data_IF_193320585891
#
_entry.id   IF_193320585891
#
_cell.length_a   1.000
_cell.length_b   1.000
_cell.length_c   1.000
_cell.angle_alpha   90.00
_cell.angle_beta   90.00
_cell.angle_gamma   90.00
#
_symmetry.space_group_name_H-M   'P 1'
#
loop_
_entity.id
_entity.type
_entity.pdbx_description
1 polymer ?
#
# COMPACT_ATOMS: atom_id res chain seq x y z
N UNK A 1 23.59 5.16 -35.03
CA UNK A 1 24.36 6.41 -34.80
C UNK A 1 25.47 6.55 -33.85
N UNK A 2 26.76 7.37 -33.22
CA UNK A 2 26.75 7.14 -31.94
C UNK A 2 26.29 8.65 -31.26
N UNK A 3 25.57 8.01 -30.30
CA UNK A 3 25.32 9.32 -29.51
C UNK A 3 26.38 10.15 -28.49
N UNK A 4 25.55 11.33 -29.26
CA UNK A 4 26.95 12.41 -28.95
C UNK A 4 26.47 12.62 -27.11
N UNK A 5 28.10 12.67 -26.10
CA UNK A 5 27.73 13.41 -24.74
C UNK A 5 27.50 14.90 -24.91
N UNK A 6 26.42 14.77 -24.24
CA UNK A 6 25.76 16.01 -23.57
C UNK A 6 26.46 16.64 -22.56
N UNK A 7 26.24 18.14 -22.81
CA UNK A 7 27.68 18.77 -21.74
C UNK A 7 26.87 18.41 -19.99
N UNK A 8 28.26 18.94 -19.51
CA UNK A 8 27.57 18.82 -17.97
C UNK A 8 26.87 20.11 -17.37
N UNK A 9 25.44 19.92 -16.38
CA UNK A 9 24.96 21.11 -16.27
C UNK A 9 24.82 21.52 -14.75
N UNK A 10 25.04 22.55 -14.66
CA UNK A 10 25.44 23.26 -13.30
C UNK A 10 23.57 23.37 -12.95
N UNK A 11 23.31 23.24 -11.65
CA UNK A 11 22.41 23.41 -11.26
C UNK A 11 22.32 25.01 -11.01
N UNK A 12 21.32 25.70 -11.99
CA UNK A 12 20.18 26.61 -11.45
C UNK A 12 19.48 26.37 -10.71
N UNK A 13 19.17 27.17 -9.04
CA UNK A 13 17.88 27.05 -8.54
C UNK A 13 17.26 28.52 -8.77
N UNK A 14 16.68 28.07 -10.63
CA UNK A 14 15.37 29.18 -10.56
C UNK A 14 13.88 28.37 -10.13
N UNK A 15 13.33 29.22 -9.42
CA UNK A 15 12.16 28.20 -9.12
C UNK A 15 11.56 27.29 -10.26
N UNK A 16 11.21 26.24 -9.57
CA UNK A 16 10.21 26.15 -10.51
C UNK A 16 8.93 25.89 -11.15
N UNK A 17 8.73 27.17 -11.76
CA UNK A 17 7.89 28.18 -12.12
C UNK A 17 6.59 27.21 -13.14
N UNK A 18 6.33 25.82 -12.38
CA UNK A 18 5.29 24.99 -13.29
C UNK A 18 3.89 25.61 -11.70
N UNK A 19 3.85 27.15 -12.40
CA UNK A 19 2.59 27.74 -11.19
C UNK A 19 1.31 26.78 -11.70
N UNK A 20 0.68 26.95 -10.41
CA UNK A 20 -0.63 25.85 -10.82
C UNK A 20 -1.03 26.49 -11.69
N UNK A 21 -1.50 27.63 -12.04
CA UNK A 21 -2.24 27.93 -12.94
C UNK A 21 -2.42 27.60 -14.21
N UNK A 22 -1.08 26.85 -14.58
CA UNK A 22 -0.27 26.93 -16.60
C UNK A 22 -1.00 25.08 -16.37
N UNK A 23 -0.77 24.24 -15.11
CA UNK A 23 -1.34 22.67 -15.77
C UNK A 23 -3.16 22.72 -14.72
N UNK A 24 -3.30 23.83 -13.82
CA UNK A 24 -5.06 23.90 -14.06
C UNK A 24 -5.47 24.56 -14.98
N UNK A 25 -5.06 25.61 -15.61
CA UNK A 25 -5.92 26.19 -16.82
C UNK A 25 -5.84 25.42 -17.94
N UNK A 26 -4.71 24.36 -18.91
CA UNK A 26 -4.70 23.60 -19.49
C UNK A 26 -5.34 22.30 -19.48
N UNK A 27 -5.58 21.95 -17.67
CA UNK A 27 -6.10 20.85 -17.82
C UNK A 27 -8.25 21.59 -18.32
N UNK A 28 -8.45 22.79 -17.72
CA UNK A 28 -9.98 23.26 -17.99
C UNK A 28 -9.85 23.93 -19.39
N UNK A 29 -9.14 23.94 -19.93
CA UNK A 29 -9.09 24.36 -21.38
C UNK A 29 -9.37 23.10 -22.33
N UNK A 30 -8.83 22.18 -22.04
CA UNK A 30 -8.77 20.75 -22.49
C UNK A 30 -10.18 19.55 -22.46
N UNK A 31 -10.61 19.98 -21.48
CA UNK A 31 -11.80 19.58 -21.17
C UNK A 31 -13.14 20.47 -21.09
N UNK A 32 -13.22 21.60 -21.72
CA UNK A 32 -13.75 22.75 -22.14
C UNK A 32 -14.31 22.17 -23.71
N UNK A 33 -13.50 21.93 -24.46
CA UNK A 33 -13.88 22.04 -26.05
C UNK A 33 -13.72 20.51 -26.41
N UNK A 34 -15.28 19.59 -26.64
CA UNK A 34 -15.71 19.19 -27.64
C UNK A 34 -16.88 18.62 -27.08
N UNK A 35 -17.98 19.22 -27.50
CA UNK A 35 -19.79 18.65 -27.09
C UNK A 35 -19.43 17.48 -28.48
N UNK A 36 -20.19 16.29 -28.30
CA UNK A 36 -20.11 14.79 -29.22
C UNK A 36 -20.87 15.60 -30.52
N UNK A 37 -19.73 15.68 -31.41
CA UNK A 37 -20.89 15.99 -32.98
C UNK A 37 -20.97 14.72 -33.48
N UNK A 38 -22.60 14.08 -33.82
CA UNK A 38 -23.10 13.16 -33.91
C UNK A 38 -22.00 12.24 -35.21
N UNK A 39 -21.88 10.91 -35.29
CA UNK A 39 -21.86 10.52 -36.41
C UNK A 39 -20.44 10.13 -37.24
N UNK A 40 -19.28 9.72 -37.01
CA UNK A 40 -18.39 9.51 -37.53
C UNK A 40 -17.06 9.41 -37.14
N UNK A 41 -16.52 7.80 -36.50
CA UNK A 41 -14.98 7.65 -36.65
C UNK A 41 -14.05 7.57 -37.71
N UNK A 42 -13.65 8.91 -37.50
CA UNK A 42 -12.22 9.50 -37.46
C UNK A 42 -10.98 9.53 -36.05
N UNK A 43 -10.33 8.19 -36.38
CA UNK A 43 -9.55 8.37 -35.18
C UNK A 43 -8.63 9.72 -34.76
N UNK A 44 -9.27 10.40 -34.06
CA UNK A 44 -8.67 11.71 -33.35
C UNK A 44 -7.59 11.18 -32.50
N UNK A 45 -5.74 11.18 -32.96
CA UNK A 45 -5.11 10.72 -32.17
C UNK A 45 -5.19 11.38 -30.73
N UNK A 46 -4.79 10.74 -29.62
CA UNK A 46 -5.07 11.45 -28.34
C UNK A 46 -4.01 12.45 -27.94
N UNK A 47 -4.97 13.73 -27.41
CA UNK A 47 -3.47 14.86 -27.47
C UNK A 47 -2.22 14.38 -26.60
N UNK A 48 -1.07 14.61 -27.24
CA UNK A 48 0.17 14.41 -26.26
C UNK A 48 0.64 14.34 -24.81
N UNK A 49 0.70 14.00 -24.26
CA UNK A 49 0.74 13.77 -22.76
C UNK A 49 1.66 14.88 -22.78
N UNK A 50 1.17 15.30 -21.09
CA UNK A 50 2.21 16.41 -20.47
C UNK A 50 3.57 15.68 -20.32
N UNK A 51 3.70 14.82 -19.73
CA UNK A 51 4.80 13.93 -19.62
C UNK A 51 5.74 14.14 -21.22
N UNK A 52 5.27 13.16 -22.11
CA UNK A 52 6.13 13.95 -23.28
C UNK A 52 6.46 15.30 -23.68
N UNK A 53 5.84 16.13 -23.45
CA UNK A 53 6.25 17.59 -23.45
C UNK A 53 7.40 17.90 -22.23
N UNK A 54 6.85 17.33 -21.29
CA UNK A 54 8.14 18.03 -20.41
C UNK A 54 9.55 17.17 -20.59
N UNK A 55 9.55 15.86 -20.88
CA UNK A 55 10.77 15.09 -21.98
C UNK A 55 11.55 15.72 -23.27
N UNK A 56 10.35 16.06 -23.74
CA UNK A 56 11.42 16.84 -24.79
C UNK A 56 11.77 18.18 -24.75
N UNK A 57 11.23 18.82 -23.44
CA UNK A 57 12.32 19.85 -23.21
C UNK A 57 13.47 19.81 -22.16
N UNK A 58 13.76 18.63 -21.83
CA UNK A 58 14.72 18.31 -20.88
C UNK A 58 14.85 17.93 -19.89
N UNK A 59 12.96 18.85 -19.03
CA UNK A 59 13.18 19.16 -17.47
C UNK A 59 13.00 18.11 -16.53
N UNK A 60 12.83 17.05 -17.17
CA UNK A 60 12.73 15.15 -16.25
C UNK A 60 14.15 15.38 -15.75
N UNK A 61 13.43 15.18 -14.22
CA UNK A 61 14.97 14.77 -13.47
C UNK A 61 14.84 13.08 -13.61
N UNK A 62 14.92 12.78 -14.49
CA UNK A 62 15.22 11.22 -14.92
C UNK A 62 16.08 11.10 -16.65
N UNK A 63 16.40 10.19 -16.38
CA UNK A 63 17.40 9.89 -18.11
C UNK A 63 17.65 8.09 -17.59
N UNK A 64 17.47 7.48 -19.03
CA UNK A 64 18.10 6.70 -19.39
C UNK A 64 19.45 6.13 -19.45
N UNK A 65 19.95 5.61 -18.78
CA UNK A 65 21.02 4.75 -19.24
C UNK A 65 21.11 3.67 -20.18
N UNK A 66 21.18 3.64 -21.25
CA UNK A 66 21.70 2.73 -22.49
C UNK A 66 22.86 2.08 -23.17
N UNK A 67 22.39 0.89 -21.79
CA UNK A 67 23.51 -0.22 -21.76
C UNK A 67 22.74 -1.55 -22.09
N UNK A 68 22.97 -3.21 -22.05
CA UNK A 68 22.86 -4.07 -22.21
C UNK A 68 21.40 -4.60 -21.57
N UNK A 69 21.18 -3.25 -20.18
CA UNK A 69 20.07 -4.06 -19.28
C UNK A 69 19.76 -1.99 -19.01
N UNK A 70 18.53 -1.75 -19.19
CA UNK A 70 18.03 -0.82 -19.51
C UNK A 70 17.63 -0.53 -18.19
N UNK A 71 17.95 0.45 -17.13
CA UNK A 71 17.92 0.82 -16.24
C UNK A 71 17.59 2.69 -15.91
N UNK A 72 17.30 3.57 -14.82
CA UNK A 72 16.76 4.31 -14.29
C UNK A 72 17.55 5.08 -13.29
N UNK A 73 17.75 6.70 -14.06
CA UNK A 73 18.98 7.28 -12.98
C UNK A 73 18.12 8.73 -13.07
N UNK A 74 18.10 8.64 -11.85
CA UNK A 74 17.87 10.04 -11.10
C UNK A 74 19.06 11.44 -11.16
N UNK A 75 18.52 12.26 -11.51
CA UNK A 75 19.43 13.62 -11.55
C UNK A 75 19.64 13.86 -10.12
N UNK A 76 20.72 13.22 -9.48
CA UNK A 76 20.67 13.73 -7.70
C UNK A 76 21.80 14.57 -8.16
N UNK A 77 21.75 15.91 -7.11
CA UNK A 77 23.28 16.93 -7.04
C UNK A 77 24.38 15.93 -6.60
N UNK A 78 24.29 15.60 -5.53
CA UNK A 78 25.57 15.32 -4.70
C UNK A 78 26.16 14.41 -4.96
N UNK A 79 26.37 13.25 -6.95
CA UNK A 79 26.48 11.88 -7.29
C UNK A 79 26.89 12.14 -8.18
N UNK A 80 28.55 12.12 -9.21
CA UNK A 80 28.63 12.69 -10.26
C UNK A 80 27.95 11.06 -11.05
N UNK A 81 27.83 11.20 -12.23
CA UNK A 81 27.22 9.83 -13.36
C UNK A 81 28.63 9.06 -13.40
N UNK A 82 28.10 7.87 -13.08
CA UNK A 82 29.32 6.80 -13.15
C UNK A 82 29.92 7.26 -14.29
N UNK A 83 31.46 6.71 -14.33
CA UNK A 83 32.86 6.98 -15.75
C UNK A 83 32.22 5.82 -16.50
N UNK A 84 32.24 5.98 -17.71
CA UNK A 84 32.17 4.83 -18.74
C UNK A 84 32.18 3.56 -18.46
N UNK A 85 33.61 3.28 -18.01
CA UNK A 85 33.73 2.14 -17.22
C UNK A 85 33.20 1.09 -16.45
N UNK A 86 32.53 2.28 -14.94
CA UNK A 86 31.95 1.68 -14.03
C UNK A 86 30.45 1.37 -14.49
N UNK A 87 29.93 2.08 -15.42
CA UNK A 87 28.59 2.30 -16.24
C UNK A 87 28.27 0.80 -17.26
N UNK A 88 29.84 0.02 -17.33
CA UNK A 88 29.45 -0.74 -17.81
C UNK A 88 29.08 -2.09 -17.48
N UNK A 89 29.02 -2.18 -16.29
CA UNK A 89 28.77 -2.93 -15.16
C UNK A 89 27.66 -2.83 -14.46
N UNK A 90 26.38 -3.60 -14.27
CA UNK A 90 25.28 -4.13 -14.01
C UNK A 90 24.94 -3.43 -12.21
N UNK A 91 26.15 -3.36 -11.77
CA UNK A 91 26.08 -2.64 -10.14
C UNK A 91 26.96 -1.91 -10.08
N UNK A 92 27.51 -1.09 -11.24
CA UNK A 92 28.55 0.27 -10.99
C UNK A 92 27.03 1.11 -12.03
N UNK A 93 25.98 0.85 -12.74
CA UNK A 93 25.53 1.58 -13.04
C UNK A 93 24.16 2.29 -12.83
N UNK A 94 24.05 1.25 -11.44
CA UNK A 94 23.20 1.91 -10.54
C UNK A 94 23.77 2.36 -9.52
N UNK A 95 25.02 2.82 -9.26
CA UNK A 95 25.54 4.10 -8.81
C UNK A 95 25.82 3.79 -7.04
N UNK A 96 25.92 2.74 -7.05
CA UNK A 96 26.15 1.94 -5.48
C UNK A 96 25.51 2.74 -4.73
N UNK A 97 25.67 2.38 -3.26
CA UNK A 97 24.87 2.35 -2.09
C UNK A 97 25.34 4.05 -1.70
N UNK A 98 25.79 4.52 -1.86
CA UNK A 98 26.00 6.51 -2.03
C UNK A 98 25.17 6.88 -2.94
N UNK A 99 24.86 6.32 -4.00
CA UNK A 99 23.73 7.18 -4.80
C UNK A 99 22.42 6.34 -4.40
N UNK A 100 22.29 5.21 -3.73
CA UNK A 100 20.91 4.81 -3.49
C UNK A 100 20.37 5.38 -2.13
N UNK A 101 21.59 6.45 -1.47
CA UNK A 101 21.19 7.13 -0.63
C UNK A 101 20.53 8.21 -1.08
N UNK A 102 21.75 8.72 -1.53
CA UNK A 102 21.41 9.93 -2.24
C UNK A 102 20.00 10.10 -3.10
N UNK A 103 19.66 9.46 -3.67
CA UNK A 103 18.54 9.06 -3.97
C UNK A 103 17.10 9.06 -3.73
N UNK A 104 17.26 8.21 -2.85
CA UNK A 104 16.40 8.34 -1.35
C UNK A 104 15.79 9.34 -0.64
N UNK A 105 16.88 9.86 -0.67
CA UNK A 105 16.97 11.59 0.01
C UNK A 105 16.25 12.75 -1.07
N UNK A 106 16.73 12.40 -2.06
CA UNK A 106 16.05 13.33 -3.34
C UNK A 106 14.63 13.05 -3.70
N UNK A 107 14.27 11.64 -3.63
CA UNK A 107 13.19 11.44 -3.85
C UNK A 107 12.13 11.22 -2.72
N UNK A 108 12.69 12.07 -1.18
CA UNK A 108 11.85 12.40 -0.37
C UNK A 108 11.85 14.37 0.06
N UNK A 109 12.62 14.76 -1.08
CA UNK A 109 12.44 15.77 -1.08
C UNK A 109 11.67 16.62 -1.81
N UNK A 110 11.11 15.70 -2.83
CA UNK A 110 10.73 16.16 -4.27
C UNK A 110 8.87 16.85 -3.90
N UNK A 111 8.63 17.65 -4.54
CA UNK A 111 7.00 18.00 -4.48
C UNK A 111 6.37 16.68 -5.37
N UNK A 112 5.24 16.33 -4.74
CA UNK A 112 4.22 15.17 -5.26
C UNK A 112 3.51 15.81 -5.56
N UNK A 113 2.78 16.94 -5.36
CA UNK A 113 1.65 17.86 -6.23
C UNK A 113 2.22 17.68 -7.45
N UNK A 114 3.22 18.08 -7.85
CA UNK A 114 3.14 18.35 -9.19
C UNK A 114 3.84 16.93 -10.14
N UNK A 115 4.67 16.64 -9.49
CA UNK A 115 5.61 15.01 -10.30
C UNK A 115 4.66 13.95 -10.05
N UNK A 116 3.88 13.29 -9.28
CA UNK A 116 3.15 12.37 -9.22
C UNK A 116 2.28 12.37 -10.32
N UNK A 117 1.67 14.02 -10.53
CA UNK A 117 0.57 13.59 -11.85
C UNK A 117 0.91 13.40 -13.09
N UNK A 118 2.56 13.99 -13.43
CA UNK A 118 3.41 14.44 -14.25
C UNK A 118 3.55 12.48 -14.91
N UNK A 119 3.62 12.09 -13.61
CA UNK A 119 4.57 10.41 -13.84
C UNK A 119 2.98 9.94 -14.06
N UNK A 120 2.23 10.08 -13.68
CA UNK A 120 0.39 9.50 -14.13
C UNK A 120 0.10 9.73 -15.81
N UNK A 121 0.31 11.04 -16.17
CA UNK A 121 -0.37 11.32 -17.22
C UNK A 121 0.82 10.19 -18.37
N UNK A 122 2.27 10.17 -17.50
CA UNK A 122 3.08 9.90 -18.79
C UNK A 122 2.73 8.24 -18.58
N UNK A 123 1.44 7.41 -18.26
CA UNK A 123 1.21 5.88 -18.15
C UNK A 123 0.78 5.58 -19.80
N UNK A 124 0.03 7.20 -20.58
CA UNK A 124 -0.40 6.83 -21.82
C UNK A 124 0.17 6.69 -23.12
N UNK A 125 1.44 7.47 -22.70
CA UNK A 125 2.82 6.72 -23.61
C UNK A 125 2.73 5.66 -24.32
N UNK A 126 3.45 5.56 -25.56
CA UNK A 126 3.50 3.59 -26.37
C UNK A 126 4.81 3.91 -26.45
N UNK A 127 5.80 5.58 -26.67
CA UNK A 127 6.51 5.33 -27.36
C UNK A 127 8.20 5.49 -26.45
N UNK A 128 9.40 4.31 -26.53
CA UNK A 128 10.35 4.13 -26.15
C UNK A 128 10.98 5.44 -26.25
N UNK A 129 11.60 5.96 -25.43
CA UNK A 129 12.08 5.76 -23.93
C UNK A 129 10.65 6.15 -23.30
N UNK A 130 9.71 7.18 -23.41
CA UNK A 130 8.85 7.53 -22.28
C UNK A 130 8.35 6.78 -21.71
N UNK A 131 7.73 5.73 -22.50
CA UNK A 131 7.11 4.59 -21.86
C UNK A 131 7.48 3.78 -20.37
N UNK A 132 8.77 3.55 -20.71
CA UNK A 132 9.74 2.82 -19.86
C UNK A 132 9.99 4.11 -18.63
N UNK A 133 10.62 5.29 -18.88
CA UNK A 133 10.28 6.32 -17.83
C UNK A 133 9.15 6.44 -16.98
N UNK A 134 8.35 6.90 -17.87
CA UNK A 134 7.23 6.75 -16.58
C UNK A 134 6.69 5.97 -15.79
N UNK A 135 6.59 4.91 -16.23
CA UNK A 135 6.58 3.47 -16.09
C UNK A 135 7.21 3.12 -14.40
N UNK A 136 8.62 3.25 -14.48
CA UNK A 136 9.73 2.84 -13.99
C UNK A 136 9.62 4.69 -12.62
N UNK A 137 10.05 5.63 -13.13
CA UNK A 137 9.59 6.60 -12.36
C UNK A 137 8.51 6.68 -11.86
N UNK A 138 7.53 6.39 -12.30
CA UNK A 138 5.89 6.43 -11.08
C UNK A 138 6.44 5.16 -10.08
N UNK A 139 6.89 3.86 -10.37
CA UNK A 139 7.15 2.93 -9.40
C UNK A 139 8.19 3.03 -8.38
N UNK A 140 9.43 4.45 -9.15
CA UNK A 140 10.22 4.48 -7.94
C UNK A 140 9.76 5.75 -6.91
N UNK A 141 8.68 6.22 -7.52
CA UNK A 141 8.02 7.76 -6.69
C UNK A 141 7.16 7.23 -5.56
N UNK A 142 6.47 5.63 -5.95
CA UNK A 142 6.14 5.02 -4.75
C UNK A 142 6.30 4.26 -4.23
N UNK A 143 7.51 4.12 -4.11
CA UNK A 143 8.19 2.77 -3.44
C UNK A 143 8.19 3.04 -1.98
N UNK A 144 8.00 1.85 -0.87
CA UNK A 144 7.54 2.01 0.65
C UNK A 144 8.86 2.79 1.13
N UNK A 145 9.95 2.66 0.57
CA UNK A 145 11.10 3.46 1.18
C UNK A 145 11.23 5.13 1.67
N UNK A 146 10.47 5.50 0.54
CA UNK A 146 9.82 7.16 0.79
C UNK A 146 8.68 7.91 0.71
N UNK A 147 8.06 6.62 -0.06
CA UNK A 147 6.28 7.55 -0.37
C UNK A 147 5.42 7.09 1.00
N UNK A 148 4.88 8.03 1.09
CA UNK A 148 3.84 7.72 2.27
C UNK A 148 2.73 8.07 2.59
N UNK A 149 1.62 7.80 2.98
CA UNK A 149 0.41 8.30 2.94
C UNK A 149 0.19 9.49 3.17
N UNK A 150 1.07 10.25 3.89
CA UNK A 150 0.37 11.68 4.53
C UNK A 150 1.19 12.75 2.93
N UNK A 151 2.06 11.81 2.02
CA UNK A 151 2.31 12.83 0.83
C UNK A 151 1.46 12.59 -0.41
N UNK A 152 1.44 11.45 -0.44
CA UNK A 152 0.23 11.00 -1.66
C UNK A 152 -1.24 11.26 -1.59
N UNK A 153 -1.69 11.30 -0.22
CA UNK A 153 -3.08 11.78 0.09
C UNK A 153 -3.94 13.16 -0.27
N UNK A 154 -3.11 13.92 0.11
CA UNK A 154 -3.35 15.34 -0.38
C UNK A 154 -3.20 15.33 -2.59
N UNK A 155 -2.62 14.63 -3.07
CA UNK A 155 -2.53 14.13 -4.80
C UNK A 155 -3.57 13.34 -4.82
N UNK A 156 -4.12 12.35 -4.08
CA UNK A 156 -4.88 11.87 -4.75
C UNK A 156 -6.01 12.18 -5.59
N UNK A 157 -6.28 13.10 -5.52
CA UNK A 157 -7.79 13.58 -6.58
C UNK A 157 -7.39 14.40 -7.65
N UNK A 158 -6.15 14.78 -8.00
CA UNK A 158 -5.40 15.40 -8.96
C UNK A 158 -4.70 13.89 -9.75
N UNK A 159 -4.75 12.41 -9.01
CA UNK A 159 -4.32 11.43 -10.06
C UNK A 159 -5.73 10.48 -11.29
N UNK A 160 -6.55 10.99 -10.55
CA UNK A 160 -8.00 10.10 -10.39
C UNK A 160 -8.13 10.41 -12.40
N UNK A 161 -8.41 11.61 -12.53
CA UNK A 161 -8.10 12.18 -14.36
C UNK A 161 -6.82 11.19 -14.94
N UNK A 162 -5.80 11.26 -14.98
CA UNK A 162 -4.85 10.72 -15.57
C UNK A 162 -5.18 9.11 -15.51
N UNK A 163 -4.97 8.81 -14.57
CA UNK A 163 -5.32 7.21 -14.30
C UNK A 163 -6.96 7.23 -15.02
N UNK A 164 -7.86 7.64 -14.99
CA UNK A 164 -9.27 7.67 -15.85
C UNK A 164 -8.72 7.27 -17.33
N UNK A 165 -8.02 8.09 -17.92
CA UNK A 165 -7.77 8.55 -19.25
C UNK A 165 -6.95 7.40 -19.70
N UNK A 166 -5.63 6.68 -18.53
CA UNK A 166 -5.20 5.84 -19.20
C UNK A 166 -5.80 4.13 -19.26
N UNK A 167 -6.66 4.23 -17.83
CA UNK A 167 -7.79 3.39 -18.26
C UNK A 167 -8.65 3.39 -19.55
N UNK A 168 -8.94 4.00 -19.94
CA UNK A 168 -9.90 4.62 -21.08
C UNK A 168 -9.54 4.40 -22.02
N UNK A 169 -8.12 4.19 -22.66
CA UNK A 169 -7.52 4.29 -24.26
C UNK A 169 -7.50 2.82 -24.52
N UNK A 170 -8.10 2.11 -23.62
CA UNK A 170 -8.47 0.24 -24.12
C UNK A 170 -7.78 -0.71 -24.70
N UNK A 171 -6.09 0.40 -24.70
CA UNK A 171 -4.57 -0.70 -25.08
C UNK A 171 -4.47 -1.34 -24.12
N UNK A 172 -4.46 -2.80 -24.14
CA UNK A 172 -3.92 -3.85 -23.13
C UNK A 172 -2.79 -3.07 -22.05
N UNK A 173 -1.71 -2.77 -23.22
CA UNK A 173 -0.03 -2.43 -22.51
C UNK A 173 -0.75 -1.30 -22.08
N UNK A 174 -1.47 -0.35 -21.58
CA UNK A 174 -1.36 0.61 -21.05
C UNK A 174 -2.35 0.66 -20.42
N UNK A 175 -3.30 -0.14 -20.01
CA UNK A 175 -4.59 -0.42 -19.61
C UNK A 175 -3.51 -1.52 -18.09
N UNK A 176 -2.72 -2.47 -18.70
CA UNK A 176 -1.88 -3.07 -17.59
C UNK A 176 -1.19 -1.91 -16.71
N UNK A 177 -0.55 -1.16 -17.78
CA UNK A 177 0.50 0.00 -16.40
C UNK A 177 -0.57 0.82 -15.66
N UNK A 178 -1.75 0.83 -16.40
CA UNK A 178 -2.53 1.97 -15.25
C UNK A 178 -3.10 1.13 -13.63
N UNK A 179 -3.05 -0.29 -13.95
CA UNK A 179 -3.64 -1.08 -13.32
C UNK A 179 -2.58 -1.63 -12.07
N UNK A 180 -1.20 -1.53 -12.78
CA UNK A 180 0.32 -2.01 -11.82
C UNK A 180 0.37 -0.77 -11.05
N UNK A 181 -0.06 0.72 -11.47
CA UNK A 181 -0.05 1.76 -10.62
C UNK A 181 -0.55 2.08 -9.69
N UNK A 182 -2.28 1.97 -10.26
CA UNK A 182 -3.47 1.55 -9.41
C UNK A 182 -2.69 1.08 -8.12
N UNK A 183 -2.60 -0.73 -7.89
CA UNK A 183 -1.97 -1.64 -7.44
C UNK A 183 -0.97 -1.05 -6.15
N UNK A 184 0.32 -0.28 -6.75
CA UNK A 184 1.77 0.52 -5.97
C UNK A 184 0.72 1.03 -5.27
N UNK A 185 0.27 2.45 -5.90
CA UNK A 185 -1.03 3.27 -4.95
C UNK A 185 -1.10 3.21 -3.92
N UNK A 186 -2.06 1.68 -3.83
CA UNK A 186 -2.72 1.24 -2.69
C UNK A 186 -2.08 0.21 -1.38
N UNK A 187 -0.37 0.51 -2.32
CA UNK A 187 0.40 -0.46 -1.02
C UNK A 187 0.93 0.75 -0.47
N UNK A 188 1.17 1.73 -0.78
CA UNK A 188 1.92 2.50 0.06
C UNK A 188 1.74 2.22 1.56
N UNK A 189 2.53 2.64 2.11
CA UNK A 189 2.60 2.68 3.44
C UNK A 189 2.27 3.69 4.34
N UNK A 190 1.84 3.87 5.68
CA UNK A 190 1.52 5.00 6.22
C UNK A 190 -0.24 4.75 6.45
N UNK A 191 -0.52 6.17 6.80
CA UNK A 191 -2.01 6.72 7.03
C UNK A 191 -1.87 8.16 7.26
N UNK A 192 -2.46 8.57 6.32
CA UNK A 192 -2.91 10.10 6.44
C UNK A 192 -2.60 10.54 7.84
N UNK A 193 -1.97 11.84 8.06
CA UNK A 193 -1.73 12.38 9.40
C UNK A 193 -3.57 13.15 9.40
N UNK A 194 -4.23 13.94 8.91
CA UNK A 194 -5.31 14.50 8.96
C UNK A 194 -6.54 13.07 9.17
N UNK A 195 -7.00 12.50 8.33
CA UNK A 195 -8.13 11.59 8.30
C UNK A 195 -7.39 10.25 8.87
N UNK A 196 -6.52 10.11 8.90
CA UNK A 196 -6.01 8.41 9.73
C UNK A 196 -5.97 7.23 8.91
N UNK A 197 -6.89 7.82 7.48
CA UNK A 197 -6.76 6.82 6.69
C UNK A 197 -5.74 6.23 5.47
N UNK A 198 -5.95 4.70 5.22
CA UNK A 198 -4.56 4.65 4.20
C UNK A 198 -5.09 5.28 2.91
N UNK A 199 -4.05 5.23 1.92
CA UNK A 199 -4.41 5.26 1.19
C UNK A 199 -5.01 4.58 -0.16
N UNK A 200 -5.41 3.30 -0.12
CA UNK A 200 -6.55 2.96 -0.50
C UNK A 200 -8.18 2.92 0.00
N UNK A 201 -8.28 3.34 1.33
CA UNK A 201 -9.62 4.54 2.02
C UNK A 201 -9.56 5.64 1.43
N UNK A 202 -8.54 6.42 1.19
CA UNK A 202 -8.49 7.55 0.40
C UNK A 202 -9.12 7.87 -0.87
N UNK A 203 -9.00 6.46 -1.70
CA UNK A 203 -9.25 6.14 -3.15
C UNK A 203 -10.88 5.98 -3.12
N UNK A 204 -11.49 5.37 -2.11
CA UNK A 204 -12.90 4.84 -2.02
C UNK A 204 -13.74 5.53 -2.94
N UNK A 205 -13.42 6.89 -2.38
CA UNK A 205 -14.57 7.94 -3.48
C UNK A 205 -14.52 7.58 -4.44
N UNK A 206 -13.38 7.81 -5.40
CA UNK A 206 -13.04 7.73 -6.52
C UNK A 206 -12.86 6.35 -7.84
N UNK A 207 -13.74 5.27 -6.88
CA UNK A 207 -13.89 4.18 -7.26
C UNK A 207 -15.06 4.27 -8.43
N UNK A 208 -15.94 4.82 -8.75
CA UNK A 208 -17.01 5.33 -9.11
C UNK A 208 -16.29 5.77 -10.85
N UNK A 209 -15.54 6.11 -10.60
CA UNK A 209 -14.84 6.59 -12.02
C UNK A 209 -13.56 6.02 -12.81
N UNK A 210 -12.93 4.57 -11.59
CA UNK A 210 -12.02 4.03 -12.34
C UNK A 210 -12.69 2.78 -12.67
N UNK A 211 -13.48 2.04 -11.34
CA UNK A 211 -14.05 1.14 -11.95
C UNK A 211 -14.61 0.49 -13.20
N UNK A 212 -15.68 1.59 -13.97
CA UNK A 212 -16.28 1.52 -14.86
C UNK A 212 -15.03 0.24 -16.08
N UNK A 213 -14.31 0.61 -16.07
CA UNK A 213 -13.85 0.28 -16.79
C UNK A 213 -13.03 -1.39 -16.94
N UNK A 214 -12.74 -2.18 -15.89
CA UNK A 214 -12.64 -3.08 -15.42
C UNK A 214 -13.62 -3.86 -16.18
N UNK A 215 -15.05 -3.09 -15.70
CA UNK A 215 -15.92 -4.58 -16.54
C UNK A 215 -16.02 -4.67 -17.84
N UNK A 216 -15.09 -3.82 -18.69
CA UNK A 216 -14.62 -3.82 -20.21
C UNK A 216 -14.09 -4.79 -20.75
N UNK A 217 -12.89 -5.57 -19.29
CA UNK A 217 -12.20 -6.63 -19.86
C UNK A 217 -12.10 -7.66 -19.01
N UNK A 218 -13.45 -7.75 -18.06
CA UNK A 218 -13.65 -9.20 -17.17
C UNK A 218 -13.59 -10.67 -17.84
N UNK A 219 -14.09 -10.43 -19.54
CA UNK A 219 -14.58 -11.51 -20.27
C UNK A 219 -13.56 -11.93 -21.04
N UNK A 220 -12.34 -10.92 -21.26
CA UNK A 220 -11.23 -11.00 -22.29
C UNK A 220 -10.43 -11.85 -21.35
N UNK A 221 -10.50 -12.72 -21.43
CA UNK A 221 -9.92 -14.13 -20.67
C UNK A 221 -8.32 -14.84 -21.73
N UNK A 222 -8.30 -13.92 -22.68
CA UNK A 222 -7.51 -14.54 -23.59
C UNK A 222 -6.27 -14.68 -23.06
N UNK A 223 -5.62 -15.96 -22.86
CA UNK A 223 -4.00 -16.67 -22.55
C UNK A 223 -3.75 -15.85 -23.75
N UNK A 224 -2.40 -15.31 -23.81
CA UNK A 224 -1.33 -14.71 -23.87
C UNK A 224 -0.53 -16.10 -25.06
N UNK A 225 -1.39 -15.59 -26.37
CA UNK A 225 -0.91 -16.59 -27.40
C UNK A 225 0.05 -15.72 -28.33
N UNK A 226 1.65 -15.81 -27.72
CA UNK A 226 2.59 -15.88 -28.68
C UNK A 226 3.32 -14.56 -29.17
N UNK A 227 4.25 -14.04 -28.12
CA UNK A 227 4.65 -12.52 -28.51
C UNK A 227 4.74 -11.71 -27.18
N UNK A 228 4.20 -11.78 -26.01
CA UNK A 228 3.97 -10.91 -25.05
C UNK A 228 4.71 -11.44 -23.85
N UNK A 229 5.65 -10.89 -23.13
CA UNK A 229 6.30 -11.08 -21.96
C UNK A 229 5.57 -11.36 -20.83
N UNK A 230 4.36 -11.33 -20.65
CA UNK A 230 3.72 -11.07 -19.60
C UNK A 230 3.20 -12.47 -18.92
N UNK A 231 3.41 -13.00 -18.00
CA UNK A 231 3.21 -14.20 -17.32
C UNK A 231 1.48 -14.16 -16.74
N UNK A 232 0.84 -12.99 -16.48
CA UNK A 232 -0.65 -13.12 -15.75
C UNK A 232 -0.99 -12.37 -17.13
N UNK A 233 -2.50 -13.13 -17.02
CA UNK A 233 -3.65 -12.33 -18.13
C UNK A 233 -4.47 -11.18 -17.60
N UNK A 234 -4.64 -9.92 -18.37
CA UNK A 234 -5.19 -8.61 -17.88
C UNK A 234 -6.42 -9.00 -16.85
N UNK A 235 -7.50 -9.99 -17.08
CA UNK A 235 -8.39 -10.34 -16.16
C UNK A 235 -8.08 -11.12 -14.45
N UNK A 236 -6.54 -11.57 -14.62
CA UNK A 236 -6.47 -12.27 -13.52
C UNK A 236 -5.93 -11.00 -12.63
N UNK A 237 -4.83 -9.98 -13.40
CA UNK A 237 -4.33 -8.65 -12.90
C UNK A 237 -5.59 -7.76 -12.67
N UNK A 238 -7.10 -7.39 -12.63
CA UNK A 238 -7.86 -7.12 -12.61
C UNK A 238 -8.64 -7.35 -11.35
N UNK A 239 -8.43 -8.68 -11.09
CA UNK A 239 -9.20 -9.84 -9.95
C UNK A 239 -8.20 -9.87 -8.75
N UNK A 240 -7.01 -9.27 -8.88
CA UNK A 240 -5.61 -9.16 -8.14
C UNK A 240 -6.24 -8.05 -7.68
N UNK A 241 -6.13 -7.20 -8.24
CA UNK A 241 -6.42 -5.51 -7.94
C UNK A 241 -7.45 -4.79 -7.33
N UNK A 242 -8.97 -5.76 -7.68
CA UNK A 242 -10.33 -5.55 -6.77
C UNK A 242 -9.78 -6.35 -5.33
N UNK A 243 -9.05 -7.39 -5.07
CA UNK A 243 -9.11 -7.72 -4.24
C UNK A 243 -7.94 -7.03 -3.22
N UNK A 244 -6.91 -6.26 -4.02
CA UNK A 244 -6.49 -5.62 -3.09
C UNK A 244 -7.31 -4.53 -2.87
N UNK A 245 -8.25 -3.50 -3.70
CA UNK A 245 -8.83 -2.41 -3.26
C UNK A 245 -9.64 -2.43 -1.90
N UNK A 246 -10.10 -4.15 -2.22
CA UNK A 246 -11.26 -4.11 -1.18
C UNK A 246 -10.37 -4.49 0.47
N UNK A 247 -9.39 -4.79 0.26
CA UNK A 247 -8.52 -4.72 1.56
C UNK A 247 -7.76 -3.87 2.41
N UNK A 248 -7.73 -2.54 1.16
CA UNK A 248 -7.28 -1.59 1.90
C UNK A 248 -8.31 -0.50 2.29
N UNK A 249 -9.37 -0.50 1.50
CA UNK A 249 -10.97 0.20 1.82
C UNK A 249 -11.53 -0.16 3.25
N UNK A 250 -11.64 -1.02 3.39
CA UNK A 250 -12.39 -1.87 4.42
C UNK A 250 -11.87 -2.01 5.40
N UNK A 251 -10.15 -1.95 6.37
CA UNK A 251 -9.89 -2.40 7.50
C UNK A 251 -10.39 -1.66 8.70
N UNK A 252 -11.46 -1.89 9.44
CA UNK A 252 -11.76 -1.36 10.67
C UNK A 252 -10.61 -1.53 11.76
N UNK A 253 -10.31 -0.34 12.11
CA UNK A 253 -9.47 -0.22 12.77
C UNK A 253 -9.84 -0.30 14.87
N UNK A 254 -8.93 -1.17 15.74
CA UNK A 254 -9.15 -1.94 16.76
C UNK A 254 -9.22 -1.06 17.57
N UNK A 255 -8.33 0.41 17.65
CA UNK A 255 -8.22 1.91 18.68
C UNK A 255 -9.75 2.66 18.25
N UNK A 256 -10.11 2.40 17.29
CA UNK A 256 -11.21 3.60 16.90
C UNK A 256 -12.08 2.72 17.84
N UNK A 257 -12.59 1.49 17.63
CA UNK A 257 -13.37 1.11 18.19
C UNK A 257 -13.20 0.81 19.96
N UNK A 258 -12.44 1.44 20.40
CA UNK A 258 -12.21 1.42 22.06
C UNK A 258 -12.45 2.40 22.34
N UNK A 259 -12.11 3.49 21.71
CA UNK A 259 -13.18 5.26 21.81
C UNK A 259 -14.66 5.19 22.00
N UNK A 260 -15.14 4.03 20.94
CA UNK A 260 -16.77 4.55 21.22
C UNK A 260 -17.32 3.57 21.99
N UNK A 261 -18.64 4.34 22.23
CA UNK A 261 -19.72 3.75 23.46
C UNK A 261 -20.23 2.39 23.41
N UNK A 262 -20.03 1.41 23.99
CA UNK A 262 -20.78 0.27 24.10
C UNK A 262 -22.45 0.44 23.04
N UNK A 263 -23.12 0.93 23.37
CA UNK A 263 -24.63 0.95 22.44
C UNK A 263 -23.76 1.08 20.93
N UNK A 264 -23.19 2.11 20.75
CA UNK A 264 -22.26 2.31 19.15
C UNK A 264 -21.85 0.95 18.97
N UNK A 265 -21.28 0.45 19.41
CA UNK A 265 -20.44 -0.79 19.46
C UNK A 265 -21.57 -2.01 18.91
N UNK A 266 -22.41 -2.17 19.30
CA UNK A 266 -23.61 -3.28 19.51
C UNK A 266 -24.07 -2.71 18.00
N UNK A 267 -24.74 -1.44 17.88
CA UNK A 267 -25.18 -0.91 16.37
C UNK A 267 -24.23 -1.02 15.24
N UNK A 268 -22.94 -1.24 15.19
CA UNK A 268 -22.14 -1.48 14.24
C UNK A 268 -22.02 -3.07 14.42
N UNK A 269 -22.18 -3.66 14.87
CA UNK A 269 -22.40 -5.44 15.04
C UNK A 269 -23.70 -5.85 14.48
N UNK A 270 -24.52 -5.19 14.80
CA UNK A 270 -25.92 -5.58 13.88
C UNK A 270 -25.93 -5.38 12.89
N UNK A 271 -25.04 -3.85 12.26
CA UNK A 271 -25.03 -3.97 11.03
C UNK A 271 -24.21 -4.68 10.15
N UNK A 272 -22.89 -4.88 10.86
CA UNK A 272 -21.82 -6.01 10.25
C UNK A 272 -22.52 -7.27 9.50
N UNK A 273 -23.89 -8.01 11.19
CA UNK A 273 -24.05 -8.96 10.84
C UNK A 273 -25.13 -9.12 9.55
N UNK A 274 -25.75 -8.15 9.78
CA UNK A 274 -27.34 -7.99 8.80
C UNK A 274 -26.48 -8.21 7.20
N UNK A 275 -25.49 -7.31 7.22
CA UNK A 275 -24.29 -7.46 5.70
C UNK A 275 -23.80 -8.55 5.27
N UNK A 276 -23.41 -9.60 6.34
CA UNK A 276 -22.66 -10.58 6.29
C UNK A 276 -23.99 -12.10 5.93
N UNK A 277 -25.20 -12.00 6.69
CA UNK A 277 -26.44 -12.30 6.35
C UNK A 277 -26.39 -12.06 4.68
N UNK A 278 -26.56 -10.77 3.97
CA UNK A 278 -27.05 -10.70 2.77
C UNK A 278 -25.84 -11.21 1.50
N UNK A 279 -24.35 -11.10 2.25
CA UNK A 279 -23.63 -12.02 1.50
C UNK A 279 -23.64 -13.30 1.29
N UNK A 280 -23.60 -14.17 2.50
CA UNK A 280 -24.40 -15.04 2.68
C UNK A 280 -25.10 -15.26 1.46
N UNK A 281 -26.54 -15.08 1.06
CA UNK A 281 -27.55 -15.55 0.65
C UNK A 281 -26.91 -15.20 -1.03
N UNK A 282 -26.31 -13.92 -1.08
CA UNK A 282 -25.35 -14.07 -2.07
C UNK A 282 -24.74 -14.88 -2.71
N UNK A 283 -24.09 -15.46 -1.65
CA UNK A 283 -22.80 -16.45 -2.36
C UNK A 283 -23.58 -17.92 -2.77
N UNK A 284 -25.09 -18.31 -1.88
CA UNK A 284 -25.45 -19.60 -2.72
C UNK A 284 -26.38 -19.30 -4.09
N UNK A 285 -27.25 -17.81 -4.25
CA UNK A 285 -27.28 -17.22 -5.09
C UNK A 285 -26.61 -17.41 -6.58
N UNK A 286 -25.30 -17.28 -6.82
CA UNK A 286 -24.31 -17.33 -7.57
C UNK A 286 -23.94 -15.49 -7.79
N UNK A 287 -24.13 -15.10 -6.91
CA UNK A 287 -24.11 -13.30 -7.23
C UNK A 287 -22.23 -12.77 -7.58
N UNK A 288 -22.30 -11.87 -7.72
CA UNK A 288 -20.89 -11.43 -8.53
C UNK A 288 -19.70 -11.71 -7.12
N UNK A 289 -18.50 -11.85 -7.56
CA UNK A 289 -17.69 -12.32 -7.10
C UNK A 289 -16.99 -11.00 -6.27
N UNK A 290 -17.19 -9.50 -6.79
CA UNK A 290 -16.85 -8.32 -6.12
C UNK A 290 -17.30 -8.78 -4.12
N UNK A 291 -18.55 -9.00 -4.72
CA UNK A 291 -19.50 -8.97 -3.26
C UNK A 291 -18.65 -10.35 -2.18
N UNK A 292 -18.64 -11.49 -2.98
CA UNK A 292 -18.44 -12.18 -2.14
C UNK A 292 -17.28 -11.76 -1.63
N UNK A 293 -15.87 -11.42 -2.49
CA UNK A 293 -14.95 -11.33 -1.48
C UNK A 293 -14.44 -10.40 -0.44
N UNK A 294 -15.85 -9.88 -0.05
CA UNK A 294 -16.17 -9.00 1.39
C UNK A 294 -15.91 -9.88 2.27
N UNK A 295 -17.54 -11.22 2.22
CA UNK A 295 -17.00 -12.22 3.28
C UNK A 295 -16.13 -12.29 4.46
N UNK A 296 -14.88 -12.51 3.84
CA UNK A 296 -13.97 -12.57 5.20
C UNK A 296 -13.19 -11.36 5.34
N UNK A 297 -13.50 -10.31 5.25
CA UNK A 297 -13.36 -8.91 5.66
C UNK A 297 -14.48 -8.74 7.01
N UNK A 298 -15.72 -8.99 6.48
CA UNK A 298 -16.79 -8.58 7.06
C UNK A 298 -16.80 -9.40 8.68
N UNK A 299 -16.06 -10.74 8.77
CA UNK A 299 -16.08 -11.89 9.18
C UNK A 299 -15.00 -11.52 10.42
N UNK A 300 -14.00 -10.71 9.62
CA UNK A 300 -12.62 -10.16 10.70
C UNK A 300 -13.37 -8.82 11.20
N UNK A 301 -13.60 -8.05 10.51
CA UNK A 301 -14.37 -7.22 11.19
C UNK A 301 -15.42 -7.19 12.58
N UNK A 302 -16.07 -8.15 12.28
CA UNK A 302 -17.53 -8.84 13.60
C UNK A 302 -16.42 -9.13 14.95
N UNK A 303 -15.39 -10.06 14.42
CA UNK A 303 -14.31 -10.36 15.40
C UNK A 303 -13.71 -9.34 16.19
N UNK A 304 -13.35 -8.27 15.58
CA UNK A 304 -12.64 -7.73 16.32
C UNK A 304 -13.38 -6.90 17.38
N UNK A 305 -15.11 -6.29 16.29
CA UNK A 305 -15.65 -5.40 17.83
C UNK A 305 -16.24 -6.32 18.53
N UNK A 306 -15.97 -7.52 18.29
CA UNK A 306 -16.79 -8.81 19.82
C UNK A 306 -15.43 -8.99 20.44
N UNK A 307 -14.14 -8.53 20.27
CA UNK A 307 -13.39 -8.55 20.83
C UNK A 307 -12.77 -7.39 21.97
N UNK A 308 -13.50 -6.37 21.26
CA UNK A 308 -13.53 -5.01 21.96
C UNK A 308 -14.61 -5.03 23.40
N UNK A 309 -15.56 -5.22 23.01
CA UNK A 309 -16.93 -5.85 24.04
C UNK A 309 -16.56 -6.21 24.93
N UNK A 310 -15.76 -7.86 24.74
CA UNK A 310 -15.30 -8.72 25.49
C UNK A 310 -14.17 -8.08 26.21
N UNK A 311 -13.29 -7.55 25.71
CA UNK A 311 -11.95 -6.67 26.67
C UNK A 311 -12.96 -5.42 27.52
N UNK A 312 -13.29 -4.43 27.32
CA UNK A 312 -14.07 -3.69 27.93
C UNK A 312 -14.83 -4.28 29.05
N UNK A 313 -15.50 -5.22 28.65
CA UNK A 313 -16.59 -5.64 29.80
C UNK A 313 -16.09 -6.44 30.39
N UNK A 314 -14.91 -7.02 30.50
CA UNK A 314 -13.94 -8.10 31.56
C UNK A 314 -13.10 -7.15 32.36
N UNK A 315 -12.56 -5.90 31.44
CA UNK A 315 -11.91 -4.75 32.56
C UNK A 315 -12.71 -4.12 33.39
N UNK A 316 -13.90 -3.57 32.79
CA UNK A 316 -15.03 -3.04 33.93
C UNK A 316 -15.13 -4.28 35.11
N UNK A 317 -15.75 -5.48 34.81
CA UNK A 317 -15.80 -6.70 35.85
C UNK A 317 -14.61 -6.61 36.69
N UNK A 318 -13.57 -6.66 36.33
CA UNK A 318 -12.46 -6.71 37.21
C UNK A 318 -12.22 -5.48 37.52
N UNK A 319 -12.32 -3.92 37.44
CA UNK A 319 -12.39 -2.88 38.55
C UNK A 319 -13.69 -3.02 39.33
N UNK A 320 -14.81 -3.92 39.21
CA UNK A 320 -16.00 -3.98 40.04
C UNK A 320 -15.66 -5.72 41.17
N UNK A 321 -14.69 -6.60 41.00
CA UNK A 321 -14.30 -7.83 41.52
C UNK A 321 -13.10 -7.72 42.14
N UNK A 322 -12.31 -6.52 42.33
CA UNK A 322 -10.69 -6.26 42.59
C UNK A 322 -11.05 -6.15 44.08
N UNK A 323 -11.80 -6.36 44.87
CA UNK A 323 -11.52 -6.30 46.31
C UNK A 323 -12.92 -7.23 46.44
N UNK A 324 -13.11 -7.87 45.93
CA UNK A 324 -14.00 -8.95 46.58
C UNK A 324 -13.86 -10.76 46.44
N UNK A 325 -13.76 -10.99 47.47
CA UNK A 325 -13.22 -12.48 47.80
C UNK A 325 -14.05 -13.47 47.09
N UNK A 326 -14.87 -13.06 46.58
CA UNK A 326 -16.32 -14.19 45.30
C UNK A 326 -15.47 -13.47 44.09
N UNK A 327 -14.35 -13.99 43.18
CA UNK A 327 -14.11 -13.70 41.83
C UNK A 327 -15.12 -14.77 40.66
N UNK A 328 -15.68 -14.64 39.78
CA UNK A 328 -16.43 -15.52 38.87
C UNK A 328 -15.69 -16.33 37.78
N UNK A 329 -15.85 -17.32 37.23
CA UNK A 329 -14.63 -18.31 36.88
C UNK A 329 -13.94 -18.13 35.42
N UNK A 330 -14.63 -17.10 34.91
CA UNK A 330 -14.32 -16.52 33.89
C UNK A 330 -12.79 -15.26 33.73
N UNK A 331 -12.97 -14.58 35.21
CA UNK A 331 -11.92 -13.86 35.40
C UNK A 331 -10.60 -14.21 36.30
N UNK A 332 -11.04 -15.58 36.83
CA UNK A 332 -9.76 -16.08 37.48
C UNK A 332 -8.81 -16.38 36.32
N UNK A 333 -7.41 -16.60 37.19
CA UNK A 333 -6.10 -16.95 36.45
C UNK A 333 -6.39 -17.96 35.61
N UNK A 334 -5.89 -18.17 34.49
CA UNK A 334 -6.01 -19.74 33.66
C UNK A 334 -4.82 -20.28 34.24
N UNK A 335 -4.58 -21.40 35.35
CA UNK A 335 -3.29 -21.77 35.53
C UNK A 335 -3.84 -23.58 34.82
N UNK A 336 -2.37 -23.55 34.29
CA UNK A 336 -2.35 -25.36 33.45
C UNK A 336 -2.35 -26.30 35.19
N UNK A 337 -3.45 -27.39 34.47
CA UNK A 337 -3.21 -28.79 35.40
C UNK A 337 -2.25 -28.43 36.28
N UNK A 338 -0.80 -28.62 35.75
CA UNK A 338 0.70 -28.77 36.66
C UNK A 338 0.52 -27.67 38.20
N UNK A 339 0.12 -26.83 37.77
CA UNK A 339 0.28 -25.31 38.77
C UNK A 339 -1.00 -25.95 39.47
N UNK A 340 -2.04 -26.40 39.03
CA UNK A 340 -3.53 -26.47 40.03
C UNK A 340 -3.32 -27.62 40.85
N UNK A 341 -2.19 -28.69 40.37
CA UNK A 341 -1.89 -29.69 41.15
C UNK A 341 -0.68 -29.38 42.00
N UNK A 342 0.22 -28.70 42.05
CA UNK A 342 1.34 -28.36 42.59
C UNK A 342 1.28 -28.03 44.68
N UNK A 343 1.63 -28.45 44.87
CA UNK A 343 1.44 -28.27 46.63
C UNK A 343 2.03 -26.88 46.88
N UNK A 344 1.07 -26.65 47.58
CA UNK A 344 1.28 -25.33 48.30
C UNK A 344 2.97 -24.82 48.93
N UNK A 345 3.15 -23.36 48.86
CA UNK A 345 4.38 -23.48 49.76
C UNK A 345 4.62 -23.92 50.99
N UNK A 346 3.59 -23.43 51.24
CA UNK A 346 3.48 -24.26 53.20
C UNK A 346 3.80 -26.25 52.95
N UNK A 347 2.63 -26.48 52.15
CA UNK A 347 2.97 -27.75 52.37
C UNK A 347 4.33 -28.54 51.29
N UNK A 348 4.70 -27.70 50.52
CA UNK A 348 6.01 -27.91 50.14
C UNK A 348 7.44 -27.48 51.49
N UNK A 349 7.36 -26.77 52.05
CA UNK A 349 8.22 -26.97 53.45
C UNK A 349 8.09 -27.53 54.77
N UNK A 350 6.79 -28.60 54.64
CA UNK A 350 6.54 -29.21 55.64
C UNK A 350 7.41 -30.75 55.42
N UNK A 351 8.18 -30.72 56.26
CA UNK A 351 9.02 -32.04 56.28
C UNK A 351 8.37 -33.11 56.91
N UNK A 352 8.53 -34.65 56.18
CA UNK A 352 8.01 -35.11 57.05
C UNK A 352 9.39 -36.02 57.86
N UNK A 353 8.68 -36.51 59.07
CA UNK A 353 9.40 -37.13 59.71
C UNK A 353 11.11 -37.37 59.66
N UNK A 354 10.84 -38.46 58.39
CA UNK A 354 11.59 -39.14 58.14
C UNK A 354 12.84 -38.15 57.31
N UNK A 355 12.29 -37.19 56.95
CA UNK A 355 13.08 -36.14 56.35
C UNK A 355 13.73 -35.23 57.12
N UNK A 356 13.28 -34.85 58.19
CA UNK A 356 13.69 -34.33 59.05
C UNK A 356 14.70 -34.94 60.11
N UNK A 357 14.34 -36.47 60.55
CA UNK A 357 15.90 -37.44 60.71
C UNK A 357 16.51 -37.16 60.03
N UNK A 358 16.68 -37.50 58.45
CA UNK A 358 17.74 -37.41 57.34
C UNK A 358 18.63 -36.14 57.26
N UNK A 359 18.08 -35.23 57.70
CA UNK A 359 19.08 -33.70 57.82
C UNK A 359 19.28 -33.45 58.89
N UNK A 360 18.84 -33.69 59.96
CA UNK A 360 19.42 -33.65 61.19
C UNK A 360 20.74 -35.00 61.41
N UNK A 361 20.64 -36.36 60.76
CA UNK A 361 21.85 -37.08 60.70
C UNK A 361 23.57 -36.60 59.57
N UNK A 362 22.30 -36.00 58.53
CA UNK A 362 23.38 -35.94 57.39
C UNK A 362 23.14 -34.83 57.00
N UNK A 363 23.69 -33.38 57.36
CA UNK A 363 23.92 -32.01 57.08
C UNK A 363 24.67 -31.72 56.28
N UNK A 364 24.32 -30.78 55.40
CA UNK A 364 24.99 -30.50 54.02
C UNK A 364 26.34 -29.77 54.63
N UNK A 365 27.48 -30.36 54.58
CA UNK A 365 28.90 -29.89 55.30
C UNK A 365 29.04 -28.70 53.73
N UNK A 366 28.50 -27.65 54.09
CA UNK A 366 29.48 -25.90 53.31
C UNK A 366 31.28 -26.52 53.52
N UNK A 367 31.81 -26.41 52.46
CA UNK A 367 32.98 -26.48 52.10
C UNK A 367 33.59 -25.22 51.86
N UNK A 368 34.40 -24.35 52.56
CA UNK A 368 35.16 -23.58 51.70
C UNK A 368 35.87 -23.76 50.93
N UNK A 369 35.86 -23.44 49.66
CA UNK A 369 36.97 -23.65 48.30
C UNK A 369 38.21 -22.48 48.72
N UNK A 370 39.38 -22.84 48.89
CA UNK A 370 40.17 -21.85 48.93
C UNK A 370 40.40 -22.15 47.29
N UNK A 371 40.66 -20.57 47.21
CA UNK A 371 40.69 -20.11 45.40
C UNK A 371 42.34 -20.33 45.28
#
# INVERSE_FOLDING_TARGET
>A
MPLQPYPPLIYRPATMDLRPSTVQRRYDTFAVERAPSDSGSTYFAAPPTIFKVVYDRGDLPIRVNGGVAKYVRWAVRDVPAPDRASALSSAGALGGPEYEAARTRFLRALDYNVMLPLFFDGLREESEPCRFLAATGMAELLAPAHADAARVGPVLPLLILPLRQALNTRKIDTVRRAITALQQLVKVPGTDPASGQTVGALLAPYFRHILPVFNLFKSRSSLATSGSDYSISIGELMDETMHLLALHAMKLKVHELRNKNKADLEKQLEELKTELAALRVAKVTGGAASKLSKIKVVRKSIARVLTVINQTQKSQLRMFYKDKDLVPLDLRFKKTRAIRKALTPQQKSLKTLKQAKKEKHFPIRKYAVKA
#
